data_IF_822329815604
#
_entry.id   IF_822329815604
#
_cell.length_a   1.000
_cell.length_b   1.000
_cell.length_c   1.000
_cell.angle_alpha   90.00
_cell.angle_beta   90.00
_cell.angle_gamma   90.00
#
_symmetry.space_group_name_H-M   'P 1'
#
loop_
_entity.id
_entity.type
_entity.pdbx_description
1 polymer ?
#
# COMPACT_ATOMS: atom_id res chain seq x y z
N UNK A 1 22.76 -4.98 20.05
CA UNK A 1 21.66 -5.01 19.95
C UNK A 1 22.00 -6.86 18.90
N UNK A 2 20.90 -7.48 19.04
CA UNK A 2 20.92 -8.85 18.21
C UNK A 2 20.68 -8.21 16.88
N UNK A 3 21.12 -8.82 15.96
CA UNK A 3 21.14 -9.20 14.14
C UNK A 3 20.67 -10.11 13.55
N UNK A 4 19.39 -10.40 13.12
CA UNK A 4 19.32 -11.56 12.69
C UNK A 4 20.34 -11.80 11.33
N UNK A 5 21.05 -13.17 11.13
CA UNK A 5 21.48 -13.67 10.40
C UNK A 5 20.67 -13.90 9.38
N UNK A 6 19.65 -15.33 9.63
CA UNK A 6 18.99 -16.26 9.14
C UNK A 6 17.62 -16.14 9.98
N UNK A 7 16.97 -16.68 9.53
CA UNK A 7 14.94 -16.79 10.14
C UNK A 7 15.14 -17.27 11.44
N UNK A 8 16.70 -17.94 11.57
CA UNK A 8 16.47 -18.98 13.04
C UNK A 8 17.76 -18.33 14.06
N UNK A 9 18.50 -17.29 13.09
CA UNK A 9 19.68 -17.36 14.38
C UNK A 9 20.06 -15.22 14.29
N UNK A 10 20.42 -15.52 15.19
CA UNK A 10 20.18 -13.98 15.58
C UNK A 10 22.04 -13.85 16.22
N UNK A 11 23.03 -13.11 15.87
CA UNK A 11 24.10 -12.34 16.37
C UNK A 11 24.16 -11.09 17.28
N UNK A 12 24.76 -11.47 18.07
CA UNK A 12 25.57 -9.58 18.89
C UNK A 12 26.02 -9.01 17.96
N UNK A 13 25.50 -7.77 17.68
CA UNK A 13 26.54 -6.76 17.10
C UNK A 13 26.26 -5.82 18.16
N UNK A 14 27.31 -5.07 17.52
CA UNK A 14 27.33 -3.65 18.45
C UNK A 14 27.00 -2.22 16.84
N UNK A 15 26.63 -1.14 17.67
CA UNK A 15 25.99 0.16 17.07
C UNK A 15 27.31 0.62 16.85
N UNK A 16 27.84 1.16 15.31
CA UNK A 16 28.34 2.17 14.84
C UNK A 16 27.83 3.36 15.35
N UNK A 17 27.51 4.15 14.16
CA UNK A 17 26.89 5.41 14.32
C UNK A 17 25.41 5.53 14.56
N UNK A 18 25.01 5.67 15.52
CA UNK A 18 23.48 5.59 15.24
C UNK A 18 22.79 6.98 14.19
N UNK A 19 23.42 7.89 14.27
CA UNK A 19 22.73 9.04 13.43
C UNK A 19 22.92 9.10 12.05
N UNK A 20 23.23 8.09 11.40
CA UNK A 20 23.25 7.79 10.19
C UNK A 20 22.44 6.58 9.70
N UNK A 21 21.84 6.50 8.74
CA UNK A 21 20.69 5.98 8.56
C UNK A 21 20.81 5.67 6.66
N UNK A 22 20.91 3.81 6.33
CA UNK A 22 20.62 3.51 4.96
C UNK A 22 19.34 3.41 4.19
N UNK A 23 18.90 4.59 3.56
CA UNK A 23 17.49 4.70 3.29
C UNK A 23 17.67 4.11 1.34
N UNK A 24 16.91 3.09 1.33
CA UNK A 24 16.70 2.10 -0.08
C UNK A 24 15.79 3.45 -0.85
N UNK A 25 16.21 3.88 -2.19
CA UNK A 25 15.77 4.49 -2.83
C UNK A 25 15.05 4.23 -4.16
N UNK A 26 14.82 2.93 -4.33
CA UNK A 26 14.66 1.80 -5.37
C UNK A 26 15.81 1.26 -6.13
N UNK A 27 15.49 0.56 -7.12
CA UNK A 27 16.32 -0.14 -8.29
C UNK A 27 17.26 -0.70 -8.02
N UNK A 28 17.52 -1.24 -6.51
CA UNK A 28 18.58 -1.46 -5.67
C UNK A 28 19.83 -0.74 -5.03
N UNK A 29 19.22 0.51 -5.07
CA UNK A 29 20.29 2.39 -4.40
C UNK A 29 20.11 2.30 -3.17
N UNK A 30 20.99 2.19 -2.42
CA UNK A 30 21.10 2.86 -1.09
C UNK A 30 21.76 3.85 -1.09
N UNK A 31 21.03 5.08 0.04
CA UNK A 31 21.83 6.59 -0.20
C UNK A 31 22.16 6.82 1.85
N UNK A 32 23.25 7.10 1.81
CA UNK A 32 23.20 6.95 3.52
C UNK A 32 22.46 8.76 3.59
N UNK A 33 21.95 8.44 5.08
CA UNK A 33 20.97 9.69 5.15
C UNK A 33 21.39 10.06 6.74
N UNK A 34 20.80 11.09 7.49
CA UNK A 34 21.34 11.04 8.51
C UNK A 34 19.31 11.04 9.05
N UNK A 35 19.25 10.73 10.58
CA UNK A 35 18.39 10.14 10.94
C UNK A 35 16.89 11.12 11.04
N UNK A 36 16.97 12.10 10.80
CA UNK A 36 16.34 13.86 10.51
C UNK A 36 15.18 13.22 9.08
N UNK A 37 16.65 13.00 8.28
CA UNK A 37 16.37 13.07 6.46
C UNK A 37 15.40 11.96 6.29
N UNK A 38 16.17 10.64 7.35
CA UNK A 38 15.67 9.00 6.90
C UNK A 38 14.13 8.96 7.85
N UNK A 39 13.38 9.89 8.71
CA UNK A 39 12.58 9.74 9.06
C UNK A 39 11.22 10.35 8.15
N UNK A 40 11.78 11.65 7.82
CA UNK A 40 11.16 12.26 6.59
C UNK A 40 10.91 11.73 5.23
N UNK A 41 11.70 10.70 5.37
CA UNK A 41 11.53 10.10 3.90
C UNK A 41 10.56 9.01 3.83
N UNK A 42 10.75 8.09 5.04
CA UNK A 42 9.49 7.47 5.04
C UNK A 42 7.93 7.71 5.83
N UNK A 43 7.81 8.92 6.63
CA UNK A 43 6.94 9.60 6.16
C UNK A 43 6.26 10.09 4.86
N UNK A 44 7.02 11.17 4.57
CA UNK A 44 7.00 11.01 2.51
C UNK A 44 6.25 9.53 1.85
N UNK A 45 6.65 8.66 2.24
CA UNK A 45 6.64 7.21 1.41
C UNK A 45 5.21 6.98 2.07
N UNK A 46 5.18 7.22 3.25
CA UNK A 46 3.67 6.82 3.82
C UNK A 46 2.87 7.40 3.36
N UNK A 47 3.08 8.83 3.35
CA UNK A 47 1.71 9.86 3.03
C UNK A 47 1.07 9.49 1.31
N UNK A 48 2.52 9.44 0.19
CA UNK A 48 2.02 8.70 -1.04
C UNK A 48 1.58 7.68 -1.02
N UNK A 49 1.52 6.64 -0.32
CA UNK A 49 1.14 5.41 -0.38
C UNK A 49 -0.36 5.35 0.51
N UNK A 50 -0.54 6.13 1.82
CA UNK A 50 -2.14 6.61 1.55
C UNK A 50 -2.79 7.37 1.03
N UNK A 51 -2.26 8.09 0.20
CA UNK A 51 -3.13 8.80 -1.32
C UNK A 51 -3.77 8.18 -2.16
N UNK A 52 -2.36 7.06 -3.23
CA UNK A 52 -3.01 6.12 -3.82
C UNK A 52 -3.88 5.13 -3.22
N UNK A 53 -3.80 4.79 -1.97
CA UNK A 53 -4.62 3.93 -1.53
C UNK A 53 -5.95 4.63 -1.23
N UNK A 54 -6.13 5.68 -1.10
CA UNK A 54 -7.65 6.43 -1.31
C UNK A 54 -8.20 6.87 -1.96
N UNK A 55 -7.09 7.20 -3.19
CA UNK A 55 -7.71 6.98 -4.82
C UNK A 55 -8.45 5.73 -5.32
N UNK A 56 -7.75 4.72 -5.04
CA UNK A 56 -8.29 2.95 -5.18
C UNK A 56 -9.32 3.11 -4.61
N UNK A 57 -9.39 3.20 -3.32
CA UNK A 57 -11.07 2.86 -2.77
C UNK A 57 -11.65 3.46 -3.41
N UNK A 58 -11.70 4.81 -3.55
CA UNK A 58 -13.01 5.96 -4.41
C UNK A 58 -13.39 5.57 -5.77
N UNK A 59 -12.06 4.89 -6.64
CA UNK A 59 -12.41 4.11 -7.71
C UNK A 59 -12.84 2.87 -7.67
N UNK A 60 -12.67 2.20 -6.79
CA UNK A 60 -13.12 0.26 -6.35
C UNK A 60 -14.77 0.70 -5.69
N UNK A 61 -15.22 1.47 -5.40
CA UNK A 61 -16.04 2.43 -4.90
C UNK A 61 -17.24 2.51 -6.00
N UNK A 62 -17.15 3.48 -6.86
CA UNK A 62 -17.47 4.13 -7.74
C UNK A 62 -17.81 2.78 -8.72
N UNK A 63 -16.76 1.97 -9.20
CA UNK A 63 -17.01 0.62 -10.16
C UNK A 63 -17.91 -0.25 -9.68
N UNK A 64 -18.03 -0.57 -8.17
CA UNK A 64 -19.20 -1.42 -7.68
C UNK A 64 -20.41 -0.69 -7.89
N UNK A 65 -20.77 0.73 -7.29
CA UNK A 65 -21.83 1.34 -7.65
C UNK A 65 -22.51 1.06 -9.26
N UNK A 66 -21.19 1.60 -9.99
CA UNK A 66 -21.53 1.12 -11.43
C UNK A 66 -21.94 -0.33 -11.89
N UNK A 67 -21.71 -1.54 -11.24
CA UNK A 67 -21.70 -2.73 -11.31
C UNK A 67 -23.28 -3.12 -10.64
N UNK A 68 -23.58 -2.80 -9.61
CA UNK A 68 -25.09 -2.61 -8.70
C UNK A 68 -25.99 -2.21 -9.68
N UNK A 69 -26.00 -0.89 -10.53
CA UNK A 69 -26.88 0.16 -10.83
C UNK A 69 -27.10 -0.94 -12.17
N UNK A 70 -26.16 -1.40 -12.80
CA UNK A 70 -26.32 -2.11 -14.29
C UNK A 70 -26.70 -3.43 -13.73
N UNK A 71 -26.33 -4.11 -12.38
CA UNK A 71 -27.26 -4.60 -12.14
C UNK A 71 -28.51 -5.02 -11.98
N UNK A 72 -28.88 -3.99 -11.77
CA UNK A 72 -30.54 -3.39 -11.33
C UNK A 72 -31.38 -3.69 -12.23
N UNK A 73 -30.61 -2.74 -13.23
CA UNK A 73 -31.10 -2.23 -14.92
C UNK A 73 -31.65 -3.53 -15.36
N UNK A 74 -30.47 -4.35 -15.29
CA UNK A 74 -30.66 -6.03 -15.69
C UNK A 74 -31.70 -6.52 -14.97
N UNK A 75 -31.50 -7.09 -13.98
CA UNK A 75 -32.89 -7.48 -13.28
C UNK A 75 -34.46 -6.64 -13.79
N UNK A 76 -34.19 -5.37 -13.53
CA UNK A 76 -35.55 -4.91 -14.19
C UNK A 76 -36.47 -5.24 -15.44
N UNK A 77 -35.29 -5.08 -16.36
CA UNK A 77 -35.38 -6.09 -17.74
C UNK A 77 -35.87 -7.35 -17.79
N UNK A 78 -35.50 -7.97 -16.92
CA UNK A 78 -35.84 -9.45 -16.86
C UNK A 78 -37.04 -9.71 -16.44
N UNK A 79 -37.49 -9.04 -15.27
CA UNK A 79 -38.62 -8.94 -15.07
C UNK A 79 -39.65 -8.51 -16.04
N UNK A 80 -39.47 -7.51 -16.44
CA UNK A 80 -40.62 -7.75 -17.78
C UNK A 80 -40.53 -8.11 -19.28
N UNK A 81 -39.37 -8.80 -19.09
CA UNK A 81 -39.21 -10.14 -20.51
C UNK A 81 -40.59 -10.99 -19.82
N UNK A 82 -40.50 -11.33 -18.90
CA UNK A 82 -41.02 -12.82 -18.47
C UNK A 82 -43.03 -12.81 -18.70
N UNK A 83 -43.28 -12.86 -19.55
CA UNK A 83 -44.50 -12.87 -20.06
C UNK A 83 -45.48 -13.48 -18.81
N UNK A 84 -46.71 -12.80 -18.35
CA UNK A 84 -47.48 -13.50 -17.57
C UNK A 84 -48.19 -15.01 -18.47
N UNK A 85 -48.07 -15.64 -17.69
CA UNK A 85 -49.18 -16.76 -18.01
C UNK A 85 -49.49 -17.11 -16.92
#
# INVERSE_FOLDING_TARGET
MLVPLTASLYVPGKLDDANKVLVDIGTGYFVEKTMAEGKEYCERKINLLKSNFDQLIELASKKKTAADEAGAVLQAKLKQMVPAT
#
